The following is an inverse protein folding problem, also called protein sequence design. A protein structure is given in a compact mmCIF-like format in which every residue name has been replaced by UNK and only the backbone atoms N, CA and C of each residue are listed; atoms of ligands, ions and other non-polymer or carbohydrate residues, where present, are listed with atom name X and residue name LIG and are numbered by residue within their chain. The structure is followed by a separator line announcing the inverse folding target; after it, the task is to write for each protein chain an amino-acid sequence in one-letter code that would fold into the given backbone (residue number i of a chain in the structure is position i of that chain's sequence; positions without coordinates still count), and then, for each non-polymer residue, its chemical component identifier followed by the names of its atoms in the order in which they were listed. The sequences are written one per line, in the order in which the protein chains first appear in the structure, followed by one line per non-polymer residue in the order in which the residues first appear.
data_IF_191900368816
#
_entry.id   IF_191900368816
#
_cell.length_a   1.000
_cell.length_b   1.000
_cell.length_c   1.000
_cell.angle_alpha   90.00
_cell.angle_beta   90.00
_cell.angle_gamma   90.00
#
_symmetry.space_group_name_H-M   'P 1'
#
loop_
_entity.id
_entity.type
_entity.pdbx_description
1 polymer ?
#
# COMPACT_ATOMS: atom_id res chain seq x y z
N UNK A 1 35.40 53.18 -22.51
CA UNK A 1 35.80 51.52 -22.71
C UNK A 1 35.17 51.11 -21.27
N UNK A 2 33.30 51.07 -21.52
CA UNK A 2 32.65 50.10 -20.70
C UNK A 2 31.63 48.77 -20.54
N UNK A 3 32.63 47.67 -20.39
CA UNK A 3 32.61 46.45 -20.39
C UNK A 3 31.18 45.96 -19.47
N UNK A 4 30.34 45.83 -20.30
CA UNK A 4 28.92 44.85 -19.50
C UNK A 4 28.75 43.60 -19.88
N UNK A 5 28.73 43.00 -18.33
CA UNK A 5 28.81 41.50 -18.23
C UNK A 5 26.83 41.59 -18.46
N UNK A 6 26.41 40.79 -19.47
CA UNK A 6 25.39 40.31 -18.92
C UNK A 6 25.24 39.07 -18.45
N UNK A 7 24.63 39.32 -17.23
CA UNK A 7 24.42 38.11 -16.52
C UNK A 7 23.71 37.37 -16.65
N UNK A 8 23.18 36.37 -17.44
CA UNK A 8 22.04 35.58 -17.57
C UNK A 8 22.13 34.60 -16.73
N UNK A 9 20.75 34.79 -15.86
CA UNK A 9 20.00 33.76 -15.10
C UNK A 9 19.12 32.76 -15.75
N UNK A 10 19.95 31.65 -15.54
CA UNK A 10 19.27 30.46 -15.89
C UNK A 10 18.06 30.02 -14.78
N UNK A 11 17.00 30.40 -15.06
CA UNK A 11 15.66 29.73 -14.36
C UNK A 11 15.82 28.70 -14.30
N UNK A 12 16.26 27.52 -13.03
CA UNK A 12 15.81 26.12 -13.11
C UNK A 12 14.51 25.89 -12.51
N UNK A 13 13.94 25.82 -13.79
CA UNK A 13 12.35 24.93 -13.33
C UNK A 13 12.51 23.69 -12.70
N UNK A 14 12.25 23.82 -11.67
CA UNK A 14 12.03 22.56 -10.68
C UNK A 14 11.24 21.68 -11.63
N UNK A 15 11.65 20.54 -12.44
CA UNK A 15 10.58 19.43 -12.40
C UNK A 15 9.71 18.78 -11.19
N UNK A 16 8.93 19.27 -10.71
CA UNK A 16 7.97 18.62 -9.80
C UNK A 16 7.47 17.19 -9.93
N UNK A 17 8.24 16.44 -9.65
CA UNK A 17 7.47 15.09 -9.88
C UNK A 17 6.13 14.54 -9.89
N UNK A 18 5.57 13.89 -10.73
CA UNK A 18 4.15 14.07 -10.08
C UNK A 18 4.00 12.82 -9.20
N UNK A 19 4.58 12.44 -8.03
CA UNK A 19 4.68 11.60 -7.40
C UNK A 19 4.80 12.99 -6.11
N UNK A 20 5.53 13.73 -5.80
CA UNK A 20 5.38 14.94 -5.11
C UNK A 20 3.60 15.49 -4.97
N UNK A 21 3.85 15.85 -6.16
CA UNK A 21 2.35 16.34 -5.75
C UNK A 21 1.12 15.59 -5.49
N UNK A 22 1.30 14.24 -5.45
CA UNK A 22 0.29 13.30 -5.26
C UNK A 22 0.33 12.94 -3.64
N UNK A 23 2.25 12.86 -3.21
CA UNK A 23 1.70 12.66 -1.61
C UNK A 23 1.69 13.57 -0.51
N UNK A 24 1.40 14.75 -1.13
CA UNK A 24 0.80 16.08 -0.83
C UNK A 24 -1.07 15.95 -0.35
N UNK A 25 -1.67 14.90 -1.48
CA UNK A 25 -3.04 15.16 -1.07
C UNK A 25 -3.47 13.40 -0.77
N UNK A 26 -3.03 12.89 0.33
CA UNK A 26 -3.50 11.84 0.70
C UNK A 26 -3.49 11.76 1.98
N UNK A 27 -3.89 10.75 2.85
CA UNK A 27 -4.08 10.58 4.46
C UNK A 27 -4.43 9.29 4.75
N UNK A 28 -3.74 9.12 5.93
CA UNK A 28 -3.69 7.53 7.06
C UNK A 28 -4.08 7.56 8.10
N UNK A 29 -4.52 6.19 8.36
CA UNK A 29 -5.11 6.38 9.88
C UNK A 29 -5.59 4.54 10.55
N UNK A 30 -4.99 4.09 11.46
CA UNK A 30 -5.09 3.07 11.96
C UNK A 30 -5.20 3.49 13.55
N UNK A 31 -6.62 2.26 13.87
CA UNK A 31 -6.82 2.39 15.76
C UNK A 31 -7.30 1.22 15.83
N UNK A 32 -6.69 0.63 16.83
CA UNK A 32 -7.11 -0.33 17.96
C UNK A 32 -8.79 -0.79 17.86
N UNK A 33 -9.74 0.41 18.18
CA UNK A 33 -11.35 0.74 18.35
C UNK A 33 -11.45 0.21 19.80
N UNK A 34 -12.29 0.35 20.36
CA UNK A 34 -13.13 0.18 21.25
C UNK A 34 -13.60 -1.32 21.63
N UNK A 35 -13.14 -2.44 21.20
CA UNK A 35 -13.45 -3.30 21.61
C UNK A 35 -12.52 -4.36 21.51
N UNK A 36 -11.61 -4.36 20.76
CA UNK A 36 -10.29 -4.76 20.76
C UNK A 36 -9.33 -4.35 21.68
N UNK A 37 -7.95 -5.47 22.32
CA UNK A 37 -6.68 -4.84 22.82
C UNK A 37 -5.98 -4.89 22.10
N UNK A 38 -5.48 -5.11 20.88
CA UNK A 38 -4.93 -5.14 19.90
C UNK A 38 -4.91 -4.71 18.34
N UNK A 39 -3.95 -3.94 17.86
CA UNK A 39 -4.77 -3.56 16.63
C UNK A 39 -3.73 -4.59 15.69
N UNK A 40 -4.47 -5.51 15.10
CA UNK A 40 -4.39 -6.24 13.86
C UNK A 40 -3.50 -6.24 12.47
N UNK A 41 -4.22 -4.79 12.48
CA UNK A 41 -4.33 -3.76 10.82
C UNK A 41 -2.78 -3.58 10.83
N UNK A 42 -2.33 -3.47 9.62
CA UNK A 42 -1.03 -2.94 9.19
C UNK A 42 -0.92 -1.95 7.53
N UNK A 43 -0.70 -0.80 8.20
CA UNK A 43 -1.14 -0.41 6.62
C UNK A 43 0.74 0.37 5.92
N UNK A 44 1.11 1.00 4.78
CA UNK A 44 1.97 1.36 4.07
C UNK A 44 1.31 2.64 3.35
N UNK A 45 2.52 4.11 3.52
CA UNK A 45 2.31 5.01 2.56
C UNK A 45 3.66 5.27 1.54
N UNK A 46 3.82 4.37 0.97
CA UNK A 46 5.02 4.64 0.00
C UNK A 46 5.02 5.11 -1.35
N UNK A 47 4.17 6.30 -1.89
CA UNK A 47 3.95 6.43 -2.79
C UNK A 47 4.95 6.08 -4.46
N UNK A 48 4.84 5.28 -5.41
CA UNK A 48 2.96 5.25 -5.53
C UNK A 48 2.73 4.21 -4.85
N UNK A 49 2.70 3.22 -3.99
CA UNK A 49 2.13 2.14 -3.38
C UNK A 49 1.82 2.97 -2.10
N UNK A 50 0.12 2.06 -1.91
CA UNK A 50 -0.46 2.12 -0.70
C UNK A 50 -1.07 1.51 -0.30
N UNK A 51 -1.07 0.67 0.60
CA UNK A 51 -1.85 -0.51 1.54
C UNK A 51 -2.52 -0.78 2.39
N UNK A 52 -3.31 -1.53 2.79
CA UNK A 52 -3.95 -1.91 3.65
C UNK A 52 -3.99 -3.22 3.89
N UNK A 53 -3.84 -3.93 5.03
CA UNK A 53 -3.70 -5.31 5.44
C UNK A 53 -4.37 -5.25 6.87
N UNK A 54 -5.78 -5.99 6.99
CA UNK A 54 -6.15 -6.77 8.25
C UNK A 54 -5.83 -8.01 8.86
N UNK A 55 -5.18 -7.72 9.49
CA UNK A 55 -4.75 -9.71 9.98
C UNK A 55 -5.54 -10.40 11.03
N UNK A 56 -5.61 -11.52 10.64
CA UNK A 56 -6.52 -12.64 11.67
C UNK A 56 -5.77 -14.07 11.99
N UNK A 57 -5.96 -14.33 13.01
CA UNK A 57 -5.52 -15.70 13.68
C UNK A 57 -5.33 -15.94 15.08
N UNK A 58 -6.19 -14.54 15.62
CA UNK A 58 -6.13 -14.65 17.55
C UNK A 58 -4.95 -14.16 18.03
N UNK A 59 -4.90 -13.34 19.06
CA UNK A 59 -3.89 -12.55 19.64
C UNK A 59 -2.98 -11.85 18.84
N UNK A 60 -1.50 -12.17 18.71
CA UNK A 60 -0.70 -11.35 17.83
C UNK A 60 -0.15 -11.74 16.47
N UNK A 61 -0.86 -13.57 16.39
CA UNK A 61 -0.88 -13.78 15.09
C UNK A 61 -1.29 -12.92 13.76
N UNK A 62 -2.45 -12.28 13.93
CA UNK A 62 -2.81 -11.16 12.67
C UNK A 62 -2.38 -10.28 12.91
N UNK A 63 -1.60 -9.80 13.53
CA UNK A 63 -0.55 -7.91 13.54
C UNK A 63 0.55 -8.79 13.19
N UNK A 64 1.32 -10.37 13.36
CA UNK A 64 2.29 -10.54 12.32
C UNK A 64 2.07 -11.38 10.97
N UNK A 65 1.08 -11.51 10.67
CA UNK A 65 0.08 -11.50 9.40
C UNK A 65 0.52 -10.27 8.50
N UNK A 66 -0.07 -9.36 8.63
CA UNK A 66 -0.30 -8.22 8.26
C UNK A 66 0.84 -7.22 8.13
N UNK A 67 1.69 -7.52 8.93
CA UNK A 67 2.86 -6.78 9.13
C UNK A 67 3.66 -7.46 7.85
N UNK A 68 4.47 -8.83 8.57
CA UNK A 68 4.94 -9.61 6.82
C UNK A 68 4.68 -8.88 5.17
N UNK A 69 3.19 -8.78 5.64
CA UNK A 69 2.82 -8.55 3.97
C UNK A 69 2.80 -6.89 3.95
N UNK A 70 2.79 -6.48 4.57
CA UNK A 70 2.84 -4.75 4.57
C UNK A 70 4.70 -4.94 4.08
N UNK A 71 5.50 -5.34 5.08
CA UNK A 71 7.29 -5.42 5.08
C UNK A 71 7.49 -5.87 3.42
N UNK A 72 7.00 -6.97 2.95
CA UNK A 72 6.46 -7.53 1.65
C UNK A 72 6.43 -6.80 0.49
N UNK A 73 6.00 -6.30 0.70
CA UNK A 73 5.18 -5.35 -0.18
C UNK A 73 5.95 -3.71 -0.53
N UNK A 74 6.32 -3.15 0.52
CA UNK A 74 7.40 -2.30 0.53
C UNK A 74 9.02 -2.93 0.10
N UNK A 75 9.19 -4.12 -0.23
CA UNK A 75 10.51 -4.20 -0.85
C UNK A 75 10.49 -4.33 -2.31
N UNK A 76 9.54 -5.21 -2.77
CA UNK A 76 9.10 -5.69 -3.48
C UNK A 76 7.88 -5.09 -4.55
N UNK A 77 6.91 -4.53 -4.49
CA UNK A 77 6.35 -3.67 -5.30
C UNK A 77 6.23 -3.00 -5.95
N UNK A 78 6.17 -2.78 -7.50
CA UNK A 78 6.71 -2.18 -8.61
C UNK A 78 6.67 -0.16 -8.16
N UNK A 79 7.32 0.34 -8.81
CA UNK A 79 7.20 1.99 -8.53
C UNK A 79 6.40 2.40 -9.53
N UNK A 80 6.33 1.16 -10.37
CA UNK A 80 5.17 2.08 -11.70
C UNK A 80 4.04 1.25 -11.41
N UNK A 81 2.93 0.83 -12.66
CA UNK A 81 1.86 1.16 -12.70
C UNK A 81 1.87 -0.48 -13.24
N UNK A 82 2.45 -1.65 -13.53
CA UNK A 82 3.18 -2.55 -13.51
C UNK A 82 1.90 -3.97 -12.53
N UNK A 83 0.68 -4.21 -13.29
CA UNK A 83 -0.10 -5.07 -12.22
C UNK A 83 0.64 -6.65 -12.31
N UNK A 84 1.07 -7.33 -13.48
CA UNK A 84 2.01 -8.12 -13.29
C UNK A 84 3.30 -8.07 -11.63
N UNK A 85 3.84 -6.84 -11.82
CA UNK A 85 4.81 -7.02 -10.51
C UNK A 85 3.85 -6.97 -9.22
N UNK A 86 3.47 -6.30 -8.92
CA UNK A 86 2.47 -5.88 -7.82
C UNK A 86 1.46 -6.93 -7.76
N UNK A 87 1.29 -8.11 -8.94
CA UNK A 87 0.43 -9.70 -8.48
C UNK A 87 1.98 -10.44 -7.74
N UNK A 88 2.70 -10.48 -8.20
CA UNK A 88 4.11 -11.19 -7.90
C UNK A 88 4.62 -10.50 -6.65
N UNK A 89 4.29 -9.74 -6.24
CA UNK A 89 5.18 -9.00 -4.84
C UNK A 89 3.74 -9.91 -3.57
N UNK A 90 2.47 -9.27 -4.25
CA UNK A 90 1.49 -10.39 -3.52
C UNK A 90 1.46 -11.39 -3.50
N UNK A 91 1.54 -12.66 -4.04
CA UNK A 91 2.32 -14.09 -3.87
C UNK A 91 3.28 -14.15 -3.17
N UNK A 92 4.42 -13.57 -3.37
CA UNK A 92 5.39 -13.25 -2.46
C UNK A 92 5.25 -13.08 -0.82
N UNK A 93 3.89 -11.91 -0.08
CA UNK A 93 3.79 -11.58 0.57
C UNK A 93 2.85 -12.92 1.26
N UNK A 94 2.10 -13.83 0.36
CA UNK A 94 1.29 -14.86 0.60
C UNK A 94 2.33 -16.31 1.14
N UNK A 95 3.28 -16.70 0.70
CA UNK A 95 4.08 -17.17 1.09
C UNK A 95 5.21 -17.16 1.93
N UNK A 96 5.44 -15.31 2.07
CA UNK A 96 6.45 -15.53 3.61
C UNK A 96 5.07 -15.57 4.90
N UNK A 97 4.19 -15.02 4.67
CA UNK A 97 2.94 -15.51 5.78
C UNK A 97 3.16 -17.04 5.94
N UNK A 98 2.77 -17.96 5.15
CA UNK A 98 2.93 -19.51 4.98
C UNK A 98 3.96 -19.60 6.15
N UNK A 99 5.27 -19.24 5.63
CA UNK A 99 6.33 -19.86 5.83
C UNK A 99 6.86 -19.23 7.49
N UNK A 100 6.38 -18.47 7.51
CA UNK A 100 6.77 -17.88 9.32
C UNK A 100 6.86 -18.55 10.28
N UNK A 101 5.76 -19.35 10.49
CA UNK A 101 6.00 -20.17 11.50
C UNK A 101 6.16 -21.39 11.47
N UNK A 102 7.14 -21.98 10.40
CA UNK A 102 8.18 -23.08 10.45
C UNK A 102 9.71 -22.13 10.81
N UNK A 103 9.29 -20.98 11.00
CA UNK A 103 10.94 -19.78 11.06
C UNK A 103 10.77 -19.37 12.77
N UNK A 104 9.60 -20.20 13.35
CA UNK A 104 9.01 -19.86 14.56
C UNK A 104 8.56 -18.06 15.00
N UNK A 105 7.87 -17.59 13.86
CA UNK A 105 7.26 -16.07 13.21
C UNK A 105 6.04 -16.65 13.67
N UNK A 106 4.68 -16.00 14.37
CA UNK A 106 3.60 -16.14 14.39
C UNK A 106 2.87 -17.63 14.80
N UNK A 107 2.43 -17.72 14.37
CA UNK A 107 1.75 -19.65 14.35
C UNK A 107 0.72 -20.05 13.24
N UNK A 108 0.47 -21.33 12.94
CA UNK A 108 0.00 -21.67 12.06
C UNK A 108 -1.71 -21.10 11.91
N UNK A 109 -2.21 -21.15 10.69
CA UNK A 109 -3.05 -20.42 10.42
C UNK A 109 -3.41 -19.38 10.45
N UNK A 110 -2.83 -17.97 10.97
CA UNK A 110 -2.68 -16.66 10.91
C UNK A 110 -2.65 -16.50 9.53
N UNK A 111 -3.46 -15.38 8.97
CA UNK A 111 -3.54 -14.38 7.67
C UNK A 111 -3.97 -13.04 7.91
N UNK A 112 -3.76 -12.56 6.25
CA UNK A 112 -4.53 -10.94 6.35
C UNK A 112 -4.81 -11.59 5.41
N UNK A 113 -6.00 -9.83 5.33
CA UNK A 113 -6.50 -9.54 4.29
C UNK A 113 -5.87 -8.49 3.29
N UNK A 114 -5.28 -7.72 2.31
CA UNK A 114 -4.86 -7.15 1.34
C UNK A 114 -5.79 -6.50 0.67
N UNK A 115 -5.32 -5.16 0.61
CA UNK A 115 -5.99 -4.13 -0.57
C UNK A 115 -5.01 -3.33 -0.62
N UNK A 116 -4.14 -3.33 -2.02
CA UNK A 116 -2.83 -2.48 -2.65
C UNK A 116 -3.21 -1.53 -3.91
N UNK A 117 -2.56 -0.62 -3.99
CA UNK A 117 -3.04 0.50 -4.62
C UNK A 117 -1.95 0.59 -5.33
N UNK A 118 -1.27 0.50 -6.58
CA UNK A 118 0.06 1.53 -7.30
C UNK A 118 -1.01 2.30 -7.89
N UNK A 119 -0.97 3.67 -7.71
CA UNK A 119 -1.19 5.42 -8.28
C UNK A 119 -0.17 6.07 -8.82
N UNK A 120 0.01 5.63 -10.42
CA UNK A 120 0.86 6.33 -11.20
C UNK A 120 -0.12 7.52 -12.41
N UNK A 121 0.24 8.56 -12.48
CA UNK A 121 -0.30 9.61 -13.21
C UNK A 121 -1.60 9.31 -13.14
N UNK A 122 -2.31 8.87 -14.52
CA UNK A 122 -4.00 8.52 -14.32
C UNK A 122 -3.98 7.09 -14.09
N UNK A 123 -3.13 5.88 -14.05
CA UNK A 123 -3.75 4.79 -13.67
C UNK A 123 -3.39 4.22 -12.58
N UNK A 124 -4.75 3.91 -11.97
CA UNK A 124 -4.52 2.95 -10.83
C UNK A 124 -4.70 2.00 -10.76
N UNK A 125 -3.59 0.93 -10.22
CA UNK A 125 -3.94 -0.75 -9.95
C UNK A 125 -4.15 -1.23 -8.70
N UNK A 126 -4.99 -2.10 -8.23
CA UNK A 126 -5.73 -2.77 -7.40
C UNK A 126 -4.93 -4.05 -7.48
N UNK A 127 -4.25 -4.94 -5.98
CA UNK A 127 -4.90 -6.16 -6.01
C UNK A 127 -5.39 -6.29 -4.61
N UNK A 128 -6.13 -7.57 -4.40
CA UNK A 128 -7.29 -7.65 -3.44
C UNK A 128 -6.76 -9.18 -3.26
N UNK A 129 -6.88 -9.40 -1.42
CA UNK A 129 -7.34 -10.22 -0.94
C UNK A 129 -8.04 -10.35 0.26
N UNK A 130 -9.27 -11.37 -0.11
CA UNK A 130 -10.24 -11.24 1.57
C UNK A 130 -11.04 -10.07 1.59
N UNK A 131 -11.60 -9.22 2.07
CA UNK A 131 -12.97 -8.28 2.27
C UNK A 131 -12.92 -7.20 2.65
N UNK A 132 -11.53 -6.62 2.99
CA UNK A 132 -11.40 -5.32 2.46
C UNK A 132 -11.06 -4.62 1.18
N UNK A 133 -12.23 -2.76 1.90
CA UNK A 133 -12.70 -2.60 0.39
C UNK A 133 -11.93 -1.59 0.01
N UNK A 134 -11.70 -1.62 -1.31
CA UNK A 134 -11.64 0.30 -1.99
C UNK A 134 -12.96 1.02 -2.44
N UNK A 135 -12.82 2.22 -2.34
CA UNK A 135 -13.81 3.13 -2.83
C UNK A 135 -13.09 3.62 -4.03
N UNK A 136 -13.78 3.82 -4.75
CA UNK A 136 -13.75 5.18 -5.87
C UNK A 136 -14.51 6.49 -5.64
N UNK A 137 -14.12 7.56 -5.65
CA UNK A 137 -15.36 8.60 -4.97
C UNK A 137 -14.90 9.82 -6.53
N UNK A 138 -16.06 9.36 -7.61
CA UNK A 138 -15.60 10.14 -8.80
C UNK A 138 -16.69 11.32 -8.99
N UNK A 139 -16.56 12.36 -9.32
CA UNK A 139 -18.25 13.32 -9.85
C UNK A 139 -18.98 13.03 -8.90
N UNK A 140 -18.67 13.14 -7.21
CA UNK A 140 -19.54 13.30 -6.20
C UNK A 140 -20.78 11.57 -6.23
N UNK A 141 -20.14 10.90 -7.19
CA UNK A 141 -20.32 9.32 -7.12
C UNK A 141 -19.50 8.24 -6.16
N UNK A 142 -19.80 7.69 -5.20
CA UNK A 142 -18.91 6.86 -4.64
C UNK A 142 -19.17 5.45 -5.14
N UNK A 143 -18.03 4.51 -5.69
CA UNK A 143 -18.25 3.32 -6.13
C UNK A 143 -17.57 2.48 -5.20
N UNK A 144 -17.77 0.63 -5.47
CA UNK A 144 -17.36 0.38 -4.18
C UNK A 144 -16.32 -0.40 -6.24
N UNK A 145 -14.94 -0.72 -5.70
CA UNK A 145 -14.24 -0.96 -6.86
C UNK A 145 -13.61 -2.24 -6.58
N UNK A 146 -13.58 -3.26 -5.31
CA UNK A 146 -13.23 -4.14 -4.90
C UNK A 146 -14.40 -5.03 -4.92
N UNK A 147 -13.88 -6.63 -5.16
CA UNK A 147 -15.16 -7.78 -4.94
C UNK A 147 -14.50 -8.32 -3.75
N UNK A 148 -15.58 -8.49 -2.38
CA UNK A 148 -15.14 -9.21 -1.45
C UNK A 148 -14.81 -10.73 -1.50
N UNK A 149 -14.02 -11.23 -1.02
CA UNK A 149 -13.66 -12.86 -1.11
C UNK A 149 -13.72 -13.43 0.07
N UNK A 150 -15.10 -13.70 0.16
CA UNK A 150 -15.55 -13.89 1.87
C UNK A 150 -15.88 -15.94 1.48
N UNK A 151 -14.97 -16.43 2.33
CA UNK A 151 -15.60 -18.04 2.53
C UNK A 151 -17.04 -18.22 2.73
N UNK A 152 -17.81 -18.50 2.29
CA UNK A 152 -18.96 -18.44 2.29
C UNK A 152 -19.69 -20.31 2.94
#
# INVERSE_FOLDING_TARGET
MTDQTTHTTSSHKSDSSPVEVMSSYYGSRTEVGHVREHNEDSLTVLPPLFAVADGMGGHEAGEVASEITINTLNDLAPTSADAEALARAVVAANLNVIKAPSQGIGREGMGTTLTAAILEKERLIIAQVGDSRAYLLHNGSLQQITRDHSLM
#
